data_IF_095837490320
#
_entry.id   IF_095837490320
#
_cell.length_a   1.000
_cell.length_b   1.000
_cell.length_c   1.000
_cell.angle_alpha   90.00
_cell.angle_beta   90.00
_cell.angle_gamma   90.00
#
_symmetry.space_group_name_H-M   'P 1'
#
loop_
_entity.id
_entity.type
_entity.pdbx_description
1 polymer ?
#
# COMPACT_ATOMS: atom_id res chain seq x y z
N UNK A 1 42.46 23.32 -24.63
CA UNK A 1 41.50 22.07 -25.08
C UNK A 1 40.67 21.62 -24.37
N UNK A 2 39.51 21.56 -24.48
CA UNK A 2 38.05 21.59 -24.07
C UNK A 2 37.46 19.81 -23.90
N UNK A 3 37.61 20.07 -23.11
CA UNK A 3 36.75 18.07 -22.31
C UNK A 3 35.28 18.23 -22.56
N UNK A 4 35.20 17.45 -23.76
CA UNK A 4 33.70 17.04 -24.07
C UNK A 4 33.05 15.91 -23.08
N UNK A 5 32.26 16.93 -22.01
CA UNK A 5 31.35 15.83 -20.91
C UNK A 5 29.93 15.58 -21.59
N UNK A 6 30.06 13.69 -21.89
CA UNK A 6 28.93 13.14 -22.29
C UNK A 6 28.25 13.45 -21.10
N UNK A 7 27.15 13.77 -21.60
CA UNK A 7 25.74 13.58 -20.83
C UNK A 7 25.35 12.21 -21.14
N UNK A 8 25.09 11.25 -20.36
CA UNK A 8 24.65 9.83 -20.46
C UNK A 8 23.26 10.08 -20.48
N UNK A 9 22.01 10.73 -21.57
CA UNK A 9 20.68 10.33 -21.67
C UNK A 9 20.37 8.71 -21.25
N UNK A 10 19.99 8.88 -20.00
CA UNK A 10 19.40 7.88 -19.33
C UNK A 10 18.16 7.77 -19.87
N UNK A 11 17.62 6.94 -21.39
CA UNK A 11 16.04 6.85 -21.55
C UNK A 11 15.22 5.46 -20.32
N UNK A 12 14.69 6.24 -20.05
CA UNK A 12 13.68 5.69 -19.15
C UNK A 12 12.72 5.07 -20.24
N UNK A 13 12.94 3.67 -20.57
CA UNK A 13 11.49 2.50 -21.09
C UNK A 13 10.36 2.81 -20.89
N UNK A 14 9.17 3.95 -21.27
CA UNK A 14 7.72 4.27 -21.18
C UNK A 14 7.26 2.41 -20.86
N UNK A 15 7.12 1.93 -20.02
CA UNK A 15 6.21 0.90 -19.90
C UNK A 15 5.06 1.63 -20.76
N UNK A 16 4.28 0.52 -21.77
CA UNK A 16 2.98 0.81 -22.40
C UNK A 16 2.26 1.16 -20.97
N UNK A 17 0.80 2.19 -20.74
CA UNK A 17 0.23 2.75 -20.10
C UNK A 17 -0.48 1.98 -20.68
N UNK A 18 -1.56 0.93 -20.42
CA UNK A 18 -2.65 1.03 -20.41
C UNK A 18 -3.29 1.94 -20.59
N UNK A 19 -4.15 2.91 -21.03
CA UNK A 19 -4.89 3.87 -20.45
C UNK A 19 -5.93 3.26 -19.73
N UNK A 20 -5.83 3.84 -18.14
CA UNK A 20 -6.73 3.52 -17.11
C UNK A 20 -8.13 4.40 -18.08
N UNK A 21 -9.43 3.75 -18.17
CA UNK A 21 -10.49 4.83 -17.92
C UNK A 21 -11.08 5.79 -17.26
N UNK A 22 -10.30 5.65 -16.08
CA UNK A 22 -10.19 6.38 -15.34
C UNK A 22 -9.04 7.15 -14.43
N UNK A 23 -8.82 8.47 -14.26
CA UNK A 23 -7.34 9.21 -13.62
C UNK A 23 -7.19 8.95 -12.02
N UNK A 24 -8.78 8.65 -11.56
CA UNK A 24 -8.64 8.39 -10.40
C UNK A 24 -8.07 7.14 -9.62
N UNK A 25 -7.13 7.18 -8.93
CA UNK A 25 -6.74 6.07 -8.55
C UNK A 25 -7.87 5.80 -7.16
N UNK A 26 -7.90 6.81 -6.41
CA UNK A 26 -8.97 6.53 -5.45
C UNK A 26 -10.14 7.25 -5.28
N UNK A 27 -11.37 6.97 -5.14
CA UNK A 27 -12.70 7.74 -5.17
C UNK A 27 -13.60 7.04 -4.02
N UNK A 28 -13.85 8.42 -3.01
CA UNK A 28 -15.07 7.84 -2.12
C UNK A 28 -16.09 9.08 -1.90
N UNK A 29 -17.25 8.28 -2.19
CA UNK A 29 -18.76 8.97 -2.35
C UNK A 29 -19.18 8.78 -0.99
N UNK A 30 -19.54 9.92 -0.25
CA UNK A 30 -20.45 10.01 0.93
C UNK A 30 -20.14 8.95 2.11
N UNK A 31 -19.18 8.18 2.07
CA UNK A 31 -18.78 6.93 2.77
C UNK A 31 -18.87 7.83 4.43
N UNK A 32 -19.81 6.53 5.02
CA UNK A 32 -20.19 6.45 6.39
C UNK A 32 -19.90 5.38 7.14
N UNK A 33 -19.49 5.85 8.37
CA UNK A 33 -18.82 4.57 9.01
C UNK A 33 -18.83 4.66 10.32
N UNK A 34 -19.71 3.10 10.94
CA UNK A 34 -18.91 3.25 12.79
C UNK A 34 -18.68 1.98 13.53
N UNK A 35 -18.68 2.19 14.84
CA UNK A 35 -17.26 1.37 15.72
C UNK A 35 -18.92 0.92 16.50
N UNK A 36 -19.70 -0.03 16.70
CA UNK A 36 -20.71 -0.30 17.65
C UNK A 36 -21.46 0.57 16.95
N UNK A 37 -22.59 1.29 18.27
CA UNK A 37 -23.58 2.41 17.87
C UNK A 37 -22.92 3.71 16.95
N UNK A 38 -21.56 4.08 18.00
CA UNK A 38 -21.24 5.39 17.09
C UNK A 38 -20.82 5.41 15.56
N UNK A 39 -21.23 6.35 15.11
CA UNK A 39 -21.04 6.50 14.24
C UNK A 39 -19.53 7.79 13.60
N UNK A 40 -19.12 7.06 13.25
CA UNK A 40 -17.41 8.38 13.18
C UNK A 40 -17.35 9.08 11.99
N UNK A 41 -17.20 8.06 10.95
CA UNK A 41 -17.32 8.31 9.55
C UNK A 41 -18.49 9.28 9.30
N UNK A 42 -18.67 10.63 8.45
CA UNK A 42 -20.39 10.97 8.72
C UNK A 42 -20.45 11.78 7.02
N UNK A 43 -20.35 11.20 5.90
CA UNK A 43 -20.49 11.45 4.58
C UNK A 43 -19.16 11.84 4.21
N UNK A 44 -17.95 11.36 4.16
CA UNK A 44 -16.64 11.65 3.53
C UNK A 44 -16.67 11.44 2.08
N UNK A 45 -16.24 12.76 1.70
CA UNK A 45 -15.74 12.67 -0.19
C UNK A 45 -14.53 12.67 -0.26
N UNK A 46 -13.66 12.23 -1.12
CA UNK A 46 -11.89 12.74 -1.20
C UNK A 46 -12.11 11.64 -2.61
N UNK A 47 -11.70 11.95 -3.64
CA UNK A 47 -11.23 12.32 -4.65
C UNK A 47 -9.48 11.95 -4.67
N UNK A 48 -8.50 11.33 -5.02
CA UNK A 48 -7.12 10.93 -4.82
C UNK A 48 -6.79 10.65 -6.68
N UNK A 49 -5.99 11.31 -7.41
CA UNK A 49 -5.51 10.93 -8.68
C UNK A 49 -4.22 10.23 -8.55
N UNK A 50 -3.63 10.08 -9.51
CA UNK A 50 -2.31 8.91 -9.59
C UNK A 50 -1.09 10.35 -9.30
N UNK A 51 -0.41 9.76 -8.62
CA UNK A 51 0.87 10.57 -8.38
C UNK A 51 0.75 11.94 -7.36
N UNK A 52 -0.96 12.07 -7.24
CA UNK A 52 -0.77 13.23 -6.02
C UNK A 52 -0.86 12.75 -4.41
N UNK A 53 -0.69 13.34 -3.37
CA UNK A 53 -0.50 13.44 -2.01
C UNK A 53 -1.68 13.92 -1.51
N UNK A 54 -2.28 13.74 -0.37
CA UNK A 54 -3.33 14.21 0.20
C UNK A 54 -2.80 13.63 1.76
N UNK A 55 -2.71 15.39 2.06
CA UNK A 55 -2.69 15.38 3.66
C UNK A 55 -4.21 15.57 4.21
N UNK A 56 -4.75 14.55 5.23
CA UNK A 56 -5.86 14.43 5.82
C UNK A 56 -5.81 15.42 7.29
N UNK A 57 -6.22 16.71 7.88
CA UNK A 57 -5.79 17.04 8.95
C UNK A 57 -6.94 16.66 9.38
N UNK A 58 -6.75 18.03 10.77
CA UNK A 58 -8.31 17.73 11.71
C UNK A 58 -7.70 17.09 13.53
N UNK A 59 -8.42 17.91 14.20
CA UNK A 59 -8.49 17.40 15.49
C UNK A 59 -8.75 15.79 16.04
N UNK A 60 -8.00 15.71 17.27
CA UNK A 60 -7.97 14.29 17.64
C UNK A 60 -9.77 13.24 17.42
N UNK A 61 -10.17 12.65 17.57
CA UNK A 61 -10.91 12.03 17.57
C UNK A 61 -12.04 12.48 16.32
N UNK A 62 -11.41 12.98 15.42
CA UNK A 62 -12.37 13.49 13.88
C UNK A 62 -12.38 12.19 12.71
N UNK A 63 -11.69 10.86 13.08
CA UNK A 63 -12.18 9.73 12.09
C UNK A 63 -10.52 9.72 11.16
N UNK A 64 -9.82 10.63 11.30
CA UNK A 64 -8.39 10.71 10.30
C UNK A 64 -8.13 8.73 10.50
N UNK A 65 -7.77 8.36 11.20
CA UNK A 65 -7.31 6.85 11.56
C UNK A 65 -8.28 6.30 10.98
N UNK A 66 -9.55 6.12 11.73
CA UNK A 66 -10.80 5.74 10.99
C UNK A 66 -11.28 5.19 9.64
N UNK A 67 -10.70 6.65 8.74
CA UNK A 67 -10.72 6.40 7.65
C UNK A 67 -10.08 5.31 6.75
N UNK A 68 -8.54 5.43 7.39
CA UNK A 68 -7.58 4.46 6.81
C UNK A 68 -7.97 3.16 7.35
N UNK A 69 -8.44 2.45 8.51
CA UNK A 69 -8.63 1.48 9.03
C UNK A 69 -10.02 1.01 7.93
N UNK A 70 -11.19 1.72 7.47
CA UNK A 70 -12.44 1.20 7.21
C UNK A 70 -11.30 0.82 5.53
N UNK A 71 -10.35 2.10 4.99
CA UNK A 71 -10.05 1.86 3.48
C UNK A 71 -9.61 0.37 3.80
N UNK A 72 -8.57 -0.43 4.69
CA UNK A 72 -8.07 -1.47 4.58
C UNK A 72 -8.72 -2.42 5.22
N UNK A 73 -9.79 -2.39 5.10
CA UNK A 73 -10.96 -3.47 5.52
C UNK A 73 -10.72 -3.63 7.01
N UNK A 74 -10.41 -2.78 7.93
CA UNK A 74 -10.64 -3.50 9.39
C UNK A 74 -11.58 -3.83 9.44
N UNK A 75 -12.28 -4.95 10.67
CA UNK A 75 -13.75 -5.77 10.88
C UNK A 75 -14.42 -4.90 12.07
N UNK A 76 -13.41 -4.12 12.72
CA UNK A 76 -13.99 -3.33 13.99
C UNK A 76 -14.76 -2.24 13.33
N UNK A 77 -14.71 -1.79 12.08
CA UNK A 77 -15.70 -0.84 11.68
C UNK A 77 -16.56 -1.30 10.55
N UNK A 78 -17.83 -0.94 10.83
CA UNK A 78 -18.85 -1.64 9.58
C UNK A 78 -19.27 -0.30 8.83
N UNK A 79 -18.98 -0.25 7.60
CA UNK A 79 -19.45 1.14 6.39
C UNK A 79 -21.09 0.29 6.31
N UNK A 80 -21.85 1.74 6.74
CA UNK A 80 -23.18 2.13 6.51
C UNK A 80 -23.77 2.73 5.46
N UNK A 81 -22.72 3.85 4.68
CA UNK A 81 -23.54 4.24 3.15
C UNK A 81 -22.24 4.55 2.69
N UNK A 82 -22.41 4.75 1.30
CA UNK A 82 -21.07 5.19 0.34
C UNK A 82 -20.78 4.11 -0.54
N UNK A 83 -19.54 4.53 -0.89
CA UNK A 83 -18.61 4.27 -2.06
C UNK A 83 -17.40 4.20 -2.38
N UNK A 84 -16.53 3.48 -2.82
CA UNK A 84 -15.16 3.33 -2.54
C UNK A 84 -14.49 2.47 -3.71
N UNK A 85 -14.16 3.54 -4.32
CA UNK A 85 -13.72 3.05 -6.19
C UNK A 85 -11.99 3.12 -5.74
N UNK A 86 -11.37 1.63 -6.03
CA UNK A 86 -9.91 1.80 -5.62
C UNK A 86 -9.23 1.17 -7.24
N UNK A 87 -8.47 2.00 -8.26
CA UNK A 87 -8.08 1.51 -9.51
C UNK A 87 -9.57 0.96 -10.03
N UNK A 88 -10.73 1.27 -10.11
CA UNK A 88 -11.55 1.00 -10.98
C UNK A 88 -12.49 -0.16 -10.51
N UNK A 89 -12.60 -0.89 -9.20
CA UNK A 89 -12.54 -1.46 -8.63
C UNK A 89 -13.56 -1.05 -7.24
N UNK A 90 -14.68 -1.58 -6.33
CA UNK A 90 -15.40 -1.37 -5.66
C UNK A 90 -14.47 -2.08 -4.30
N UNK A 91 -14.08 -1.28 -3.56
CA UNK A 91 -13.20 -1.63 -2.69
C UNK A 91 -13.61 -2.39 -1.35
N UNK A 92 -14.58 -1.71 -1.07
CA UNK A 92 -15.94 -2.50 0.49
C UNK A 92 -16.47 -4.03 -0.20
N UNK A 93 -16.06 -4.24 -1.58
CA UNK A 93 -16.22 -5.57 -1.84
C UNK A 93 -15.68 -6.91 -1.48
N UNK A 94 -14.50 -6.07 -1.45
CA UNK A 94 -13.10 -6.69 -1.23
C UNK A 94 -12.49 -7.00 0.29
N UNK A 95 -12.20 -8.29 0.27
CA UNK A 95 -11.34 -8.82 1.45
C UNK A 95 -10.20 -7.72 1.86
N UNK A 96 -9.45 -7.55 3.22
CA UNK A 96 -8.53 -7.02 3.38
C UNK A 96 -6.83 -7.50 2.65
N UNK A 97 -7.31 -8.99 2.62
CA UNK A 97 -5.89 -9.78 1.76
C UNK A 97 -5.85 -9.16 0.01
N UNK A 98 -7.45 -9.14 -0.48
CA UNK A 98 -7.63 -8.32 -2.01
C UNK A 98 -7.28 -7.06 -2.04
N UNK A 99 -7.82 -6.28 -1.59
CA UNK A 99 -7.10 -4.86 -0.97
C UNK A 99 -5.69 -4.80 -1.33
N UNK A 100 -4.61 -5.44 -0.46
CA UNK A 100 -3.85 -5.54 -0.52
C UNK A 100 -2.65 -5.97 -1.73
N UNK A 101 -3.45 -6.76 -2.22
CA UNK A 101 -3.19 -7.93 -3.87
C UNK A 101 -3.33 -6.15 -4.20
N UNK A 102 -4.15 -5.87 -4.34
CA UNK A 102 -4.57 -4.57 -5.32
C UNK A 102 -3.40 -3.60 -5.25
N UNK A 103 -2.43 -3.29 -4.32
CA UNK A 103 -1.68 -1.87 -3.79
C UNK A 103 -2.19 -1.23 -2.65
N UNK A 104 -2.99 -1.69 -2.29
CA UNK A 104 -3.32 -0.73 -1.02
C UNK A 104 -2.38 -1.04 0.09
N UNK A 105 -2.13 -0.19 0.54
CA UNK A 105 -0.95 -0.29 1.87
C UNK A 105 -1.38 0.77 2.87
N UNK A 106 -1.14 0.06 4.06
CA UNK A 106 -1.07 1.18 5.15
C UNK A 106 -0.10 1.22 5.69
N UNK A 107 0.76 2.17 6.61
CA UNK A 107 1.80 2.31 7.09
C UNK A 107 1.09 2.39 8.61
N UNK A 108 0.84 1.68 9.79
CA UNK A 108 0.59 1.26 11.08
C UNK A 108 1.51 2.45 12.04
N UNK A 109 0.43 2.99 12.73
CA UNK A 109 1.53 4.28 13.97
C UNK A 109 2.27 3.28 14.87
N UNK A 110 1.23 2.37 15.35
CA UNK A 110 2.21 1.32 15.99
C UNK A 110 2.24 -0.29 15.40
N UNK A 111 3.27 -0.32 14.94
CA UNK A 111 3.92 -1.52 14.06
C UNK A 111 3.65 -2.56 14.91
N UNK A 112 3.22 -3.98 14.85
CA UNK A 112 2.69 -5.17 15.51
C UNK A 112 4.01 -5.79 15.41
N UNK A 113 4.10 -6.61 16.71
CA UNK A 113 5.29 -7.43 16.35
C UNK A 113 4.93 -8.78 16.46
N UNK A 114 5.70 -9.61 15.66
CA UNK A 114 5.60 -10.55 15.16
C UNK A 114 6.86 -11.70 15.26
N UNK A 115 6.86 -12.24 16.80
CA UNK A 115 7.43 -12.90 17.28
C UNK A 115 7.82 -14.33 16.73
N UNK A 116 9.28 -14.51 16.77
CA UNK A 116 9.77 -15.37 16.22
C UNK A 116 9.61 -15.36 14.53
N UNK A 117 9.10 -14.52 13.91
CA UNK A 117 9.14 -14.52 12.07
C UNK A 117 10.44 -12.94 11.93
N UNK A 118 11.24 -13.77 11.34
CA UNK A 118 11.86 -12.34 10.59
C UNK A 118 11.76 -12.15 9.81
N UNK A 119 12.27 -10.64 9.33
CA UNK A 119 11.89 -10.05 8.36
C UNK A 119 11.97 -10.39 6.95
N UNK A 120 13.07 -11.16 6.61
CA UNK A 120 13.11 -12.01 5.36
C UNK A 120 12.16 -12.92 5.42
N UNK A 121 11.79 -13.52 6.31
CA UNK A 121 10.55 -14.71 6.12
C UNK A 121 9.23 -13.63 6.14
N UNK A 122 9.23 -12.67 6.51
CA UNK A 122 8.08 -12.06 6.03
C UNK A 122 7.85 -11.66 5.15
N UNK A 123 8.81 -10.96 4.63
CA UNK A 123 8.73 -10.29 2.84
C UNK A 123 8.73 -11.51 2.12
N UNK A 124 9.43 -13.04 2.24
CA UNK A 124 9.69 -13.58 1.13
C UNK A 124 8.12 -13.81 1.13
N UNK A 125 7.58 -14.27 1.77
CA UNK A 125 5.89 -14.56 2.35
C UNK A 125 4.79 -13.60 1.83
N UNK A 126 5.13 -12.79 1.83
CA UNK A 126 4.51 -11.37 1.47
C UNK A 126 4.77 -11.26 -0.21
N UNK A 127 5.59 -11.63 -0.58
CA UNK A 127 5.98 -11.37 -1.81
C UNK A 127 5.55 -12.18 -3.04
N UNK A 128 5.57 -13.73 -2.54
CA UNK A 128 5.48 -14.49 -3.33
C UNK A 128 4.01 -14.57 -3.19
N UNK A 129 3.38 -14.47 -2.34
CA UNK A 129 1.38 -14.19 -2.12
C UNK A 129 1.06 -13.54 -3.20
N UNK A 130 1.60 -12.38 -3.27
CA UNK A 130 1.34 -11.15 -4.06
C UNK A 130 1.84 -11.86 -5.72
N UNK A 131 2.65 -12.26 -5.40
CA UNK A 131 2.93 -12.88 -7.06
C UNK A 131 2.06 -14.05 -8.01
N UNK A 132 1.82 -15.33 -7.08
CA UNK A 132 0.60 -15.99 -6.74
C UNK A 132 -0.74 -15.42 -7.06
N UNK A 133 -1.23 -14.24 -6.81
CA UNK A 133 -1.60 -13.64 -6.74
C UNK A 133 -2.19 -12.57 -8.30
N UNK A 134 -1.24 -12.49 -8.88
CA UNK A 134 -0.27 -12.07 -10.18
C UNK A 134 -0.48 -13.07 -11.40
N UNK A 135 -0.14 -14.55 -10.73
CA UNK A 135 -0.35 -15.62 -11.90
C UNK A 135 0.80 -15.73 -12.17
N UNK A 136 1.81 -15.40 -11.44
CA UNK A 136 3.56 -15.27 -12.13
C UNK A 136 4.20 -16.41 -10.25
N UNK A 137 5.12 -17.16 -10.75
CA UNK A 137 5.65 -18.28 -10.39
C UNK A 137 6.42 -17.77 -8.70
N UNK A 138 6.53 -18.35 -7.67
CA UNK A 138 7.10 -17.50 -6.50
C UNK A 138 8.87 -17.56 -6.89
N UNK A 139 9.22 -16.35 -6.15
CA UNK A 139 10.50 -16.44 -6.36
C UNK A 139 11.29 -17.38 -5.87
N UNK A 140 13.01 -18.04 -6.37
CA UNK A 140 13.46 -18.72 -5.66
C UNK A 140 14.53 -18.15 -4.83
N UNK A 141 14.70 -18.22 -3.82
CA UNK A 141 16.22 -18.36 -2.42
C UNK A 141 16.65 -17.22 -3.23
N UNK A 142 17.31 -17.10 -4.09
CA UNK A 142 18.67 -16.41 -4.91
C UNK A 142 18.11 -14.93 -5.79
N UNK A 143 17.17 -15.00 -6.30
CA UNK A 143 15.53 -13.94 -6.65
C UNK A 143 15.34 -13.44 -5.54
N UNK A 144 14.81 -13.69 -4.06
CA UNK A 144 14.59 -12.93 -3.40
C UNK A 144 15.74 -12.41 -2.82
N UNK A 145 16.72 -13.04 -2.23
CA UNK A 145 18.16 -12.00 -1.88
C UNK A 145 18.40 -11.34 -2.77
N UNK A 146 18.95 -11.54 -3.55
CA UNK A 146 19.14 -10.25 -5.06
C UNK A 146 18.04 -9.25 -4.63
N UNK A 147 16.99 -9.15 -4.82
CA UNK A 147 15.85 -8.09 -4.54
C UNK A 147 15.65 -8.11 -3.25
N UNK A 148 15.94 -8.08 -2.47
CA UNK A 148 15.81 -7.76 -0.76
C UNK A 148 17.21 -7.00 -0.79
N UNK A 149 18.03 -7.31 -1.16
CA UNK A 149 19.79 -6.11 -1.29
C UNK A 149 18.99 -5.30 -1.74
N UNK A 150 19.03 -5.34 -3.31
CA UNK A 150 18.57 -3.99 -4.03
C UNK A 150 17.49 -2.84 -3.38
N UNK A 151 16.47 -3.36 -2.88
CA UNK A 151 15.20 -2.62 -2.22
C UNK A 151 16.05 -2.17 -0.79
N UNK A 152 16.88 -2.98 -0.06
CA UNK A 152 16.97 -2.33 0.88
C UNK A 152 18.56 -1.16 0.82
N UNK A 153 19.11 -1.40 -0.46
CA UNK A 153 19.61 0.20 -0.32
C UNK A 153 19.24 0.99 -0.67
N UNK A 154 18.23 1.16 -1.72
CA UNK A 154 16.87 2.20 -1.84
C UNK A 154 16.52 2.90 -0.56
N UNK A 155 15.81 2.29 0.72
CA UNK A 155 15.45 2.47 1.68
C UNK A 155 16.60 2.65 2.97
N UNK A 156 18.04 2.84 2.82
CA UNK A 156 19.00 2.71 3.18
C UNK A 156 18.68 1.81 4.86
N UNK A 157 18.51 0.69 4.51
CA UNK A 157 17.80 -0.45 5.57
C UNK A 157 19.61 -1.16 5.81
N UNK A 158 19.85 -1.51 6.80
CA UNK A 158 20.91 -2.03 7.26
C UNK A 158 20.61 -3.25 7.25
N UNK A 159 21.41 -4.38 6.44
CA UNK A 159 21.45 -5.76 6.36
C UNK A 159 21.30 -6.84 8.29
N UNK A 160 21.74 -6.28 8.88
CA UNK A 160 21.77 -6.52 10.18
C UNK A 160 20.15 -7.02 10.30
N UNK A 161 19.25 -6.24 10.12
CA UNK A 161 17.67 -5.69 10.74
C UNK A 161 16.63 -6.62 10.11
N UNK A 162 17.64 -7.36 8.76
CA UNK A 162 17.05 -8.05 7.98
C UNK A 162 16.67 -9.73 8.27
N UNK A 163 17.65 -9.75 9.52
CA UNK A 163 17.56 -11.04 10.15
C UNK A 163 16.48 -11.09 11.22
N UNK A 164 16.59 -10.10 11.85
CA UNK A 164 15.25 -9.51 13.44
C UNK A 164 14.48 -10.01 13.53
N UNK A 165 13.39 -10.82 14.10
CA UNK A 165 11.96 -10.71 13.90
C UNK A 165 11.54 -9.00 13.72
N UNK A 166 10.06 -9.09 12.88
CA UNK A 166 9.54 -7.52 12.72
C UNK A 166 9.00 -7.22 14.13
N UNK A 167 9.41 -6.04 13.43
CA UNK A 167 9.20 -4.25 14.42
C UNK A 167 10.10 -5.06 16.12
N UNK A 168 11.22 -5.87 15.72
CA UNK A 168 11.60 -6.26 17.31
C UNK A 168 12.91 -5.52 17.42
#
# INVERSE_FOLDING_TARGET
RIARRHRGIMTCKKHKETKRKNDNMLEIKNLHAKIGDKEILKGINLTVKDGETHAIMGPNGSGKSTLSAVLVGNPLYEVTEGEVIFNGKNLLEMSPEDRAHEGLFLSFQYPVEIPGVSMNNFMKAAINEKRKYEGKEPLTAGEFLKLMKEKRKVVELDSKLASRSVNE
#
